data_IF_346165182826
#
_entry.id   IF_346165182826
#
_cell.length_a   1.000
_cell.length_b   1.000
_cell.length_c   1.000
_cell.angle_alpha   90.00
_cell.angle_beta   90.00
_cell.angle_gamma   90.00
#
_symmetry.space_group_name_H-M   'P 1'
#
loop_
_entity.id
_entity.type
_entity.pdbx_description
1 polymer ?
#
# COMPACT_ATOMS: atom_id res chain seq x y z
N UNK A 1 -38.20 23.42 -18.80
CA UNK A 1 -38.09 23.32 -17.00
C UNK A 1 -38.39 22.22 -16.10
N UNK A 2 -37.80 21.62 -15.71
CA UNK A 2 -37.67 20.04 -14.85
C UNK A 2 -36.87 19.05 -15.70
N UNK A 3 -35.46 18.80 -15.11
CA UNK A 3 -35.67 19.02 -13.69
C UNK A 3 -35.95 17.34 -13.49
N UNK A 4 -35.93 16.85 -13.53
CA UNK A 4 -35.78 14.79 -12.50
C UNK A 4 -34.01 14.45 -12.63
N UNK A 5 -33.84 14.20 -11.60
CA UNK A 5 -32.72 13.78 -11.49
C UNK A 5 -33.09 11.86 -11.26
N UNK A 6 -31.58 11.27 -11.68
CA UNK A 6 -31.22 9.40 -11.55
C UNK A 6 -32.55 9.15 -10.61
N UNK A 7 -32.17 7.78 -11.07
CA UNK A 7 -31.15 7.26 -11.04
C UNK A 7 -30.86 5.65 -12.17
N UNK A 8 -29.80 5.69 -12.74
CA UNK A 8 -29.67 4.88 -13.31
C UNK A 8 -28.14 3.66 -12.46
N UNK A 9 -28.78 2.94 -10.94
CA UNK A 9 -27.53 2.45 -10.07
C UNK A 9 -27.07 0.94 -11.44
N UNK A 10 -26.40 0.22 -12.31
CA UNK A 10 -25.88 -0.54 -12.66
C UNK A 10 -24.46 -0.83 -11.87
N UNK A 11 -24.91 -1.66 -11.08
CA UNK A 11 -24.26 -2.19 -10.05
C UNK A 11 -23.48 -3.84 -10.88
N UNK A 12 -22.00 -3.71 -11.76
CA UNK A 12 -21.53 -4.81 -12.27
C UNK A 12 -19.76 -4.92 -12.34
N UNK A 13 -18.93 -5.49 -11.58
CA UNK A 13 -18.19 -5.74 -11.38
C UNK A 13 -16.47 -4.89 -12.30
N UNK A 14 -16.74 -3.98 -12.47
CA UNK A 14 -15.99 -2.92 -12.92
C UNK A 14 -14.86 -2.40 -12.12
N UNK A 15 -13.63 -2.76 -12.84
CA UNK A 15 -12.41 -1.94 -12.27
C UNK A 15 -12.46 -0.97 -12.34
N UNK A 16 -11.96 -0.30 -10.99
CA UNK A 16 -11.56 1.20 -10.29
C UNK A 16 -10.61 1.69 -11.30
N UNK A 17 -10.90 1.87 -12.39
CA UNK A 17 -10.30 2.78 -13.37
C UNK A 17 -9.77 4.06 -13.32
N UNK A 18 -10.45 4.51 -12.14
CA UNK A 18 -9.77 6.26 -11.89
C UNK A 18 -9.54 6.81 -10.48
N UNK A 19 -8.88 6.13 -9.71
CA UNK A 19 -8.71 6.88 -8.62
C UNK A 19 -7.38 7.57 -8.61
N UNK A 20 -6.85 7.93 -9.74
CA UNK A 20 -5.72 9.00 -9.25
C UNK A 20 -6.24 9.63 -10.09
N UNK A 21 -5.68 10.86 -10.01
CA UNK A 21 -5.69 12.17 -10.59
C UNK A 21 -4.91 11.76 -11.88
N UNK A 22 -6.02 13.11 -13.02
CA UNK A 22 -5.36 12.98 -14.23
C UNK A 22 -4.03 13.66 -14.82
N UNK A 23 -3.97 14.42 -14.27
CA UNK A 23 -2.46 15.37 -13.74
C UNK A 23 -0.98 14.24 -13.31
N UNK A 24 -1.81 13.28 -12.49
CA UNK A 24 -0.73 12.22 -11.75
C UNK A 24 -0.74 11.02 -13.29
N UNK A 25 -2.01 10.78 -13.58
CA UNK A 25 -1.42 9.80 -14.92
C UNK A 25 -1.12 10.80 -16.35
N UNK A 26 -0.97 11.60 -16.48
CA UNK A 26 -0.65 12.32 -17.20
C UNK A 26 1.22 12.62 -17.14
N UNK A 27 1.40 12.55 -16.19
CA UNK A 27 2.70 12.39 -15.90
C UNK A 27 3.36 10.97 -16.06
N UNK A 28 2.75 10.28 -15.16
CA UNK A 28 3.11 8.49 -15.33
C UNK A 28 3.23 8.14 -17.00
N UNK A 29 2.09 8.52 -17.94
CA UNK A 29 2.06 8.37 -18.97
C UNK A 29 3.10 9.08 -19.87
N UNK A 30 3.65 10.28 -19.51
CA UNK A 30 4.77 10.90 -20.22
C UNK A 30 6.25 10.04 -19.93
N UNK A 31 6.32 9.34 -19.20
CA UNK A 31 7.28 8.24 -18.30
C UNK A 31 7.71 7.07 -19.13
N UNK A 32 6.13 6.58 -19.63
CA UNK A 32 6.41 4.99 -19.68
C UNK A 32 6.16 5.63 -21.57
N UNK A 33 6.31 5.92 -21.99
CA UNK A 33 6.43 5.90 -23.74
C UNK A 33 7.19 4.72 -24.21
N UNK A 34 6.78 4.52 -25.23
CA UNK A 34 7.70 2.83 -25.23
C UNK A 34 8.65 3.14 -26.12
N UNK A 35 8.86 4.14 -26.81
CA UNK A 35 9.65 4.90 -27.85
C UNK A 35 10.87 5.70 -27.15
N UNK A 36 11.63 5.41 -27.08
CA UNK A 36 12.79 5.83 -26.18
C UNK A 36 13.16 7.70 -26.46
N UNK A 37 13.03 7.84 -27.55
CA UNK A 37 12.83 9.65 -27.86
C UNK A 37 11.59 10.55 -27.87
N UNK A 38 10.40 9.44 -27.59
CA UNK A 38 9.19 10.14 -27.45
C UNK A 38 9.19 10.15 -26.26
N UNK A 39 10.28 10.00 -25.10
CA UNK A 39 9.88 9.83 -23.66
C UNK A 39 10.03 11.51 -23.42
N UNK A 40 9.49 12.31 -22.14
CA UNK A 40 9.94 13.10 -21.64
C UNK A 40 11.12 13.20 -20.77
N UNK A 41 11.79 14.32 -20.80
CA UNK A 41 13.47 14.49 -20.50
C UNK A 41 13.06 15.42 -18.82
N UNK A 42 14.04 14.59 -17.94
CA UNK A 42 14.43 14.71 -16.41
C UNK A 42 13.13 16.61 -16.36
N UNK A 43 14.21 17.10 -17.55
CA UNK A 43 13.64 18.68 -17.61
C UNK A 43 12.35 19.29 -17.41
N UNK A 44 11.92 18.47 -18.38
CA UNK A 44 9.99 18.64 -18.74
C UNK A 44 9.40 17.89 -17.55
N UNK A 45 9.88 16.89 -16.82
CA UNK A 45 8.92 15.68 -16.19
C UNK A 45 9.18 17.00 -14.70
N UNK A 46 9.92 17.67 -14.51
CA UNK A 46 10.42 18.63 -13.48
C UNK A 46 9.02 19.57 -13.74
N UNK A 47 9.44 20.50 -14.75
CA UNK A 47 8.57 21.58 -15.27
C UNK A 47 6.79 21.10 -15.52
N UNK A 48 6.67 19.81 -15.06
CA UNK A 48 5.00 19.44 -15.06
C UNK A 48 4.15 19.50 -14.14
N UNK A 49 3.14 20.30 -14.12
CA UNK A 49 1.95 20.35 -12.93
C UNK A 49 2.19 19.62 -11.92
N UNK A 50 2.19 17.87 -11.70
CA UNK A 50 2.33 16.86 -10.80
C UNK A 50 3.66 17.44 -10.28
N UNK A 51 4.62 17.90 -10.59
CA UNK A 51 5.40 17.96 -9.51
C UNK A 51 5.52 19.42 -8.84
N UNK A 52 5.28 20.16 -9.98
CA UNK A 52 5.01 21.56 -9.48
C UNK A 52 4.36 21.60 -8.33
N UNK A 53 2.77 21.10 -8.55
CA UNK A 53 1.99 21.34 -7.48
C UNK A 53 2.25 20.40 -5.91
N UNK A 54 3.03 19.77 -5.98
CA UNK A 54 4.02 18.89 -4.98
C UNK A 54 4.79 20.19 -3.98
N UNK A 55 5.27 20.92 -4.57
CA UNK A 55 6.08 21.72 -3.82
C UNK A 55 5.33 23.00 -3.16
N UNK A 56 4.08 23.09 -3.31
CA UNK A 56 3.01 23.68 -2.62
C UNK A 56 2.38 23.06 -1.58
N UNK A 57 2.16 21.41 -1.54
CA UNK A 57 1.45 20.75 -0.87
C UNK A 57 2.64 20.22 0.26
N UNK A 58 1.63 20.14 1.29
CA UNK A 58 2.45 19.98 2.44
C UNK A 58 1.77 18.65 2.79
N UNK A 59 2.20 17.62 2.98
CA UNK A 59 2.20 15.86 3.17
C UNK A 59 3.24 15.64 4.37
N UNK A 60 2.44 15.19 5.25
CA UNK A 60 3.28 14.22 6.53
C UNK A 60 4.10 13.15 6.41
N UNK A 61 4.59 13.24 5.29
CA UNK A 61 5.66 12.27 5.22
C UNK A 61 6.29 11.51 6.39
N UNK A 62 6.80 11.92 7.33
CA UNK A 62 7.31 11.00 8.87
C UNK A 62 6.03 10.77 9.34
N UNK A 63 5.06 11.05 9.54
CA UNK A 63 3.83 10.38 10.41
C UNK A 63 3.29 9.48 9.94
N UNK A 64 3.32 9.29 7.95
CA UNK A 64 2.96 8.28 7.36
C UNK A 64 3.78 6.92 7.65
N UNK A 65 5.10 7.55 7.91
CA UNK A 65 6.28 6.35 8.05
C UNK A 65 5.50 5.48 9.29
N UNK A 66 5.60 6.41 10.44
CA UNK A 66 5.17 5.72 11.68
C UNK A 66 4.34 4.93 11.58
N UNK A 67 2.66 5.57 11.25
CA UNK A 67 1.87 4.66 11.00
C UNK A 67 1.62 3.67 10.27
N UNK A 68 2.48 3.87 9.43
CA UNK A 68 2.72 2.44 8.06
C UNK A 68 3.65 1.41 8.67
N UNK A 69 4.66 1.40 9.76
CA UNK A 69 5.46 0.68 10.43
C UNK A 69 4.78 -0.13 11.64
N UNK A 70 3.85 0.99 12.67
CA UNK A 70 3.01 0.34 13.27
C UNK A 70 2.38 -0.41 12.77
N UNK A 71 1.30 -0.06 11.57
CA UNK A 71 0.50 -1.37 11.40
C UNK A 71 1.13 -2.56 10.86
N UNK A 72 2.61 -2.37 9.92
CA UNK A 72 3.06 -3.37 9.93
C UNK A 72 3.35 -4.07 10.68
N UNK A 73 3.99 -3.88 12.04
CA UNK A 73 4.18 -4.48 13.04
C UNK A 73 2.13 -4.92 13.88
N UNK A 74 1.74 -4.43 13.77
CA UNK A 74 0.14 -5.12 14.31
C UNK A 74 -0.13 -6.17 13.63
N UNK A 75 -0.05 -6.21 12.55
CA UNK A 75 -0.35 -6.88 11.68
C UNK A 75 0.60 -8.68 11.38
N UNK A 76 2.01 -8.40 12.17
CA UNK A 76 2.60 -9.22 11.72
C UNK A 76 2.02 -9.89 13.93
N UNK A 77 2.13 -9.31 14.31
CA UNK A 77 1.54 -9.71 15.76
C UNK A 77 0.77 -10.48 15.82
N UNK A 78 -0.62 -9.77 14.80
CA UNK A 78 -2.08 -10.97 15.08
C UNK A 78 -2.08 -12.13 14.35
N UNK A 79 -1.23 -11.84 12.70
CA UNK A 79 -0.24 -13.20 12.03
C UNK A 79 0.11 -14.40 12.93
N UNK A 80 1.30 -13.73 13.92
CA UNK A 80 2.06 -14.95 14.54
C UNK A 80 1.00 -15.44 15.78
N UNK A 81 0.03 -14.63 16.93
CA UNK A 81 -0.95 -14.96 17.27
C UNK A 81 -2.22 -16.26 16.70
N UNK A 82 -2.84 -15.53 15.71
CA UNK A 82 -3.00 -16.69 15.04
C UNK A 82 -1.92 -18.09 14.59
N UNK A 83 -0.96 -17.80 14.24
CA UNK A 83 -0.24 -19.17 13.96
C UNK A 83 0.18 -19.93 15.29
N UNK A 84 0.02 -19.52 16.73
CA UNK A 84 0.64 -20.09 17.71
C UNK A 84 -0.36 -21.26 18.05
N UNK A 85 -1.33 -21.24 17.51
CA UNK A 85 -2.12 -22.70 17.94
C UNK A 85 -2.21 -23.59 17.83
N UNK A 86 -0.52 -24.58 17.57
CA UNK A 86 -0.25 -25.53 17.55
C UNK A 86 1.12 -25.54 18.53
N UNK A 87 0.66 -26.14 20.20
CA UNK A 87 1.93 -26.09 21.06
C UNK A 87 2.08 -27.57 20.55
N UNK A 88 2.93 -28.31 19.44
CA UNK A 88 4.02 -29.41 19.46
C UNK A 88 4.52 -29.59 20.58
N UNK A 89 3.97 -30.56 21.44
CA UNK A 89 4.73 -30.75 22.75
C UNK A 89 5.94 -31.23 22.34
N UNK A 90 6.94 -30.68 22.12
CA UNK A 90 8.72 -31.41 22.14
C UNK A 90 8.77 -31.93 23.02
N UNK A 91 8.54 -33.56 23.26
CA UNK A 91 8.69 -34.05 24.45
C UNK A 91 10.05 -33.94 24.89
N UNK A 92 11.30 -33.22 24.30
CA UNK A 92 12.38 -32.84 25.21
C UNK A 92 12.14 -32.26 26.32
N UNK A 93 11.31 -31.53 26.91
CA UNK A 93 10.90 -31.29 28.19
C UNK A 93 10.45 -32.04 29.36
N UNK A 94 10.55 -33.27 29.22
CA UNK A 94 10.03 -33.99 30.11
C UNK A 94 11.20 -35.11 30.67
N UNK A 95 12.22 -34.81 29.73
CA UNK A 95 13.97 -35.30 30.19
C UNK A 95 14.36 -34.65 31.29
N UNK A 96 14.40 -33.36 31.95
CA UNK A 96 14.68 -32.85 33.10
C UNK A 96 14.29 -33.50 34.69
N UNK A 97 13.42 -34.30 34.79
CA UNK A 97 13.51 -34.44 36.08
C UNK A 97 13.99 -36.22 36.63
N UNK A 98 15.16 -36.47 36.40
CA UNK A 98 16.00 -37.56 36.60
C UNK A 98 17.20 -37.76 37.52
N UNK A 99 17.20 -36.65 38.72
CA UNK A 99 17.79 -37.01 40.16
C UNK A 99 17.62 -38.35 40.85
N UNK A 100 18.89 -39.09 40.01
CA UNK A 100 19.12 -40.26 40.92
C UNK A 100 20.15 -40.19 41.36
N UNK A 101 20.19 -40.44 43.01
CA UNK A 101 21.58 -39.97 43.84
C UNK A 101 22.15 -41.79 43.40
N UNK A 102 23.28 -41.36 44.08
CA UNK A 102 23.63 -42.82 44.40
C UNK A 102 24.35 -43.20 45.72
#
# INVERSE_FOLDING_TARGET
GGGDAEPEVVEEGGVKHNTYSEVARDWVAKCLIKEPDGRATYAELLEHPFLLGEAERDVDMVGWVERALAHRAAVKALAEAAGTSSPSTNIAALAASGSISV
#
